data_IF_587534604671
#
_entry.id   IF_587534604671
#
_cell.length_a   1.000
_cell.length_b   1.000
_cell.length_c   1.000
_cell.angle_alpha   90.00
_cell.angle_beta   90.00
_cell.angle_gamma   90.00
#
_symmetry.space_group_name_H-M   'P 1'
#
loop_
_entity.id
_entity.type
_entity.pdbx_description
1 polymer ?
#
# COMPACT_ATOMS: atom_id res chain seq x y z
N UNK A 1 2.55 -5.49 6.66
CA UNK A 1 3.00 -6.67 6.80
C UNK A 1 3.68 -7.05 7.99
N UNK A 2 3.12 -8.22 9.08
CA UNK A 2 3.88 -8.23 9.97
C UNK A 2 2.99 -7.22 11.52
N UNK A 3 3.49 -7.38 12.44
CA UNK A 3 2.98 -6.74 13.81
C UNK A 3 2.82 -5.68 14.10
N UNK A 4 1.36 -4.61 14.34
CA UNK A 4 1.38 -3.60 14.18
C UNK A 4 1.56 -2.29 15.33
N UNK A 5 2.33 -1.64 14.97
CA UNK A 5 2.90 -0.97 15.76
C UNK A 5 5.04 -1.23 16.37
N UNK A 6 4.93 -2.80 16.49
CA UNK A 6 6.46 -3.29 16.75
C UNK A 6 7.39 -2.30 16.29
N UNK A 7 7.95 -1.56 14.81
CA UNK A 7 8.60 -0.94 14.14
C UNK A 7 9.12 0.28 15.50
N UNK A 8 8.02 0.87 15.89
CA UNK A 8 7.45 2.05 16.90
C UNK A 8 7.93 1.60 17.93
N UNK A 9 8.47 0.43 18.47
CA UNK A 9 8.61 0.40 19.39
C UNK A 9 9.90 -0.27 20.05
N UNK A 10 10.24 -0.77 18.75
CA UNK A 10 11.70 -0.96 18.47
C UNK A 10 12.87 0.15 17.73
N UNK A 11 12.31 0.76 17.55
CA UNK A 11 13.38 2.63 16.84
C UNK A 11 14.53 2.64 17.68
N UNK A 12 14.64 2.56 19.16
CA UNK A 12 15.45 2.88 19.78
C UNK A 12 16.57 1.93 19.73
N UNK A 13 16.03 0.65 19.16
CA UNK A 13 17.06 -0.65 19.37
C UNK A 13 17.92 -0.81 18.23
N UNK A 14 17.45 0.20 17.34
CA UNK A 14 17.78 0.13 15.40
C UNK A 14 19.26 0.74 15.58
N UNK A 15 20.06 0.10 14.92
CA UNK A 15 21.46 0.57 14.36
C UNK A 15 21.52 1.16 12.81
N UNK A 16 22.11 1.78 12.61
CA UNK A 16 22.07 1.98 11.07
C UNK A 16 23.35 1.56 10.57
N UNK A 17 23.08 0.92 9.54
CA UNK A 17 24.62 -0.02 8.60
C UNK A 17 24.58 0.72 7.66
N UNK A 18 25.89 0.61 6.89
CA UNK A 18 26.17 1.25 5.58
C UNK A 18 26.08 0.00 4.74
N UNK A 19 25.62 -0.11 3.63
CA UNK A 19 25.61 -1.33 3.00
C UNK A 19 26.43 -1.79 2.59
N UNK A 20 27.54 -1.29 2.17
CA UNK A 20 29.14 -1.66 1.97
C UNK A 20 29.72 -2.69 3.10
N UNK A 21 29.58 -2.42 4.01
CA UNK A 21 29.12 -3.29 5.39
C UNK A 21 29.22 -5.20 5.26
N UNK A 22 28.24 -4.89 3.88
CA UNK A 22 27.40 -6.44 4.15
C UNK A 22 28.01 -7.28 2.75
N UNK A 23 29.37 -6.83 2.12
CA UNK A 23 30.02 -6.78 0.95
C UNK A 23 30.74 -8.14 1.11
N UNK A 24 29.75 -9.10 0.08
CA UNK A 24 30.28 -10.76 0.11
C UNK A 24 29.62 -11.56 1.39
N UNK A 25 28.45 -10.96 1.89
CA UNK A 25 27.73 -11.35 2.61
C UNK A 25 26.32 -12.08 1.66
N UNK A 26 26.37 -13.11 2.20
CA UNK A 26 24.95 -13.86 1.94
C UNK A 26 23.72 -13.40 2.58
N UNK A 27 22.38 -12.70 1.62
CA UNK A 27 21.54 -12.36 2.37
C UNK A 27 19.89 -12.75 1.63
N UNK A 28 19.36 -13.88 2.83
CA UNK A 28 17.87 -13.74 2.83
C UNK A 28 17.56 -12.47 2.20
N UNK A 29 17.03 -12.51 1.07
CA UNK A 29 15.57 -11.24 0.78
C UNK A 29 13.91 -12.10 0.31
N UNK A 30 13.19 -11.73 1.48
CA UNK A 30 12.22 -12.18 1.23
C UNK A 30 11.52 -11.16 0.07
N UNK A 31 10.80 -11.85 -1.22
CA UNK A 31 10.30 -11.88 -2.05
C UNK A 31 9.08 -10.98 -1.99
N UNK A 32 8.37 -11.68 -1.70
CA UNK A 32 6.90 -11.57 -1.34
C UNK A 32 6.73 -10.10 -0.38
N UNK A 33 7.17 -9.57 0.10
CA UNK A 33 6.97 -8.05 0.17
C UNK A 33 7.33 -7.03 -0.70
N UNK A 34 8.73 -7.68 -1.52
CA UNK A 34 9.04 -6.74 -2.89
C UNK A 34 7.74 -6.56 -3.60
N UNK A 35 7.74 -7.68 -3.75
CA UNK A 35 6.29 -8.18 -5.15
C UNK A 35 5.08 -7.24 -4.24
N UNK A 36 4.64 -7.84 -3.71
CA UNK A 36 3.25 -6.66 -3.31
C UNK A 36 3.50 -5.17 -2.94
N UNK A 37 4.88 -4.60 -2.69
CA UNK A 37 4.92 -3.25 -2.68
C UNK A 37 5.16 -2.35 -4.07
N UNK A 38 5.89 -3.37 -5.17
CA UNK A 38 5.86 -3.47 -6.22
C UNK A 38 4.72 -2.81 -6.92
N UNK A 39 3.94 -3.69 -6.78
CA UNK A 39 2.21 -4.17 -7.64
C UNK A 39 1.43 -2.71 -6.72
N UNK A 40 1.24 -2.65 -5.17
CA UNK A 40 0.82 -1.78 -5.00
C UNK A 40 1.27 -0.24 -4.73
N UNK A 41 2.62 0.17 -4.38
CA UNK A 41 2.98 1.18 -3.95
C UNK A 41 4.00 1.90 -6.00
N UNK A 42 3.94 1.60 -6.84
CA UNK A 42 4.52 1.75 -8.29
C UNK A 42 3.40 2.80 -8.68
N UNK A 43 2.79 4.04 -8.90
CA UNK A 43 1.67 4.46 -9.16
C UNK A 43 2.38 5.27 -10.25
N UNK A 44 2.05 5.59 -11.61
CA UNK A 44 2.28 7.21 -12.52
C UNK A 44 1.83 7.71 -12.04
N UNK A 45 1.73 9.20 -12.71
CA UNK A 45 1.65 10.57 -12.45
C UNK A 45 0.10 10.54 -11.64
N UNK A 46 -0.84 9.54 -12.60
CA UNK A 46 -2.38 9.78 -13.01
C UNK A 46 -2.66 8.92 -11.65
N UNK A 47 -1.81 8.07 -10.79
CA UNK A 47 -2.15 7.33 -9.73
C UNK A 47 -2.57 5.73 -10.59
N UNK A 48 -2.45 5.29 -12.01
CA UNK A 48 -2.74 4.21 -12.63
C UNK A 48 -1.35 3.56 -11.92
N UNK A 49 -1.99 2.11 -11.73
CA UNK A 49 -0.44 0.55 -11.72
C UNK A 49 0.05 1.14 -12.91
N UNK A 50 1.68 1.01 -12.79
CA UNK A 50 2.91 0.85 -13.63
C UNK A 50 2.89 -0.99 -14.11
N UNK A 51 2.46 -0.65 -15.02
CA UNK A 51 2.47 -2.35 -16.32
C UNK A 51 4.06 -2.63 -15.65
N UNK A 52 4.02 -4.20 -15.39
CA UNK A 52 4.99 -4.60 -14.98
C UNK A 52 5.69 -4.29 -13.57
N UNK A 53 5.46 -3.17 -13.31
CA UNK A 53 6.20 -2.66 -12.25
C UNK A 53 7.25 -3.59 -11.11
N UNK A 54 6.77 -4.64 -10.92
CA UNK A 54 7.57 -5.91 -10.21
C UNK A 54 8.95 -5.90 -10.70
N UNK A 55 8.70 -6.31 -12.14
CA UNK A 55 9.95 -6.44 -12.52
C UNK A 55 10.55 -5.57 -12.57
N UNK A 56 10.64 -4.35 -12.82
CA UNK A 56 11.31 -2.82 -12.68
C UNK A 56 11.98 -2.88 -11.65
N UNK A 57 11.00 -3.09 -10.35
CA UNK A 57 11.30 -2.76 -9.10
C UNK A 57 12.35 -3.83 -8.49
N UNK A 58 12.16 -5.35 -8.78
CA UNK A 58 12.96 -5.78 -8.75
C UNK A 58 14.55 -6.29 -9.26
N UNK A 59 14.21 -5.84 -10.48
CA UNK A 59 15.77 -5.51 -11.41
C UNK A 59 16.14 -4.13 -10.65
N UNK A 60 15.57 -3.59 -10.55
CA UNK A 60 16.41 -2.40 -9.44
C UNK A 60 17.27 -2.51 -8.23
N UNK A 61 16.39 -3.19 -7.57
CA UNK A 61 17.02 -3.93 -6.24
C UNK A 61 17.77 -4.79 -6.04
N UNK A 62 18.15 -5.62 -7.01
CA UNK A 62 18.71 -6.79 -7.80
C UNK A 62 20.05 -5.91 -7.89
N UNK A 63 20.29 -5.43 -9.18
CA UNK A 63 21.23 -4.02 -9.18
C UNK A 63 21.99 -3.80 -8.10
N UNK A 64 21.16 -2.59 -7.17
CA UNK A 64 21.36 -2.23 -6.02
C UNK A 64 22.42 -3.41 -4.86
N UNK A 65 22.09 -4.18 -5.00
CA UNK A 65 22.41 -5.67 -3.95
C UNK A 65 23.74 -5.74 -4.87
N UNK A 66 23.95 -6.28 -5.55
CA UNK A 66 24.86 -6.63 -6.74
C UNK A 66 25.77 -5.57 -6.84
N UNK A 67 25.69 -4.48 -6.80
CA UNK A 67 26.85 -3.17 -6.52
C UNK A 67 27.28 -3.55 -5.58
N UNK A 68 26.66 -3.73 -4.27
CA UNK A 68 27.67 -4.04 -3.03
C UNK A 68 27.89 -5.25 -2.78
N UNK A 69 28.41 -5.65 -3.75
CA UNK A 69 28.73 -7.42 -3.79
C UNK A 69 27.93 -8.31 -2.96
N UNK A 70 26.90 -8.12 -3.02
CA UNK A 70 25.62 -8.90 -1.99
C UNK A 70 25.58 -10.28 -2.69
N UNK A 71 25.53 -10.69 -1.74
CA UNK A 71 24.64 -12.44 -2.47
C UNK A 71 23.45 -13.06 -2.40
N UNK A 72 22.33 -12.18 -3.03
CA UNK A 72 21.08 -12.69 -2.68
C UNK A 72 20.61 -13.95 -2.88
N UNK A 73 19.82 -14.07 -1.30
CA UNK A 73 18.60 -15.51 -2.34
C UNK A 73 17.53 -14.85 -1.70
N UNK A 74 16.66 -14.91 -3.18
CA UNK A 74 15.48 -14.89 -2.65
C UNK A 74 14.71 -16.13 -2.32
N UNK A 75 13.91 -15.80 -1.34
CA UNK A 75 12.59 -16.86 -0.26
C UNK A 75 11.27 -15.94 -0.99
N UNK A 76 10.70 -17.39 -1.27
CA UNK A 76 9.09 -17.03 -1.44
C UNK A 76 8.56 -17.92 -0.49
N UNK A 77 7.36 -17.32 -0.03
CA UNK A 77 6.39 -17.77 0.89
C UNK A 77 5.60 -18.92 0.39
N UNK A 78 5.48 -19.85 1.04
CA UNK A 78 5.03 -20.93 0.81
C UNK A 78 3.69 -21.25 1.09
N UNK A 79 3.09 -22.11 1.22
CA UNK A 79 1.60 -22.11 1.73
C UNK A 79 1.29 -21.40 2.93
N UNK A 80 0.38 -20.61 2.74
CA UNK A 80 -0.13 -19.69 4.05
C UNK A 80 -0.62 -20.41 5.09
N UNK A 81 -0.04 -20.60 6.61
CA UNK A 81 -0.97 -21.27 7.42
C UNK A 81 -2.30 -20.92 7.43
N UNK A 82 -3.29 -21.90 8.19
CA UNK A 82 -4.61 -21.68 8.46
C UNK A 82 -4.69 -20.47 9.40
N UNK A 83 -4.27 -20.02 9.99
CA UNK A 83 -4.42 -18.81 11.25
C UNK A 83 -4.23 -17.42 9.88
N UNK A 84 -3.16 -17.57 9.53
CA UNK A 84 -3.00 -16.37 8.95
C UNK A 84 -4.51 -16.19 7.53
N UNK A 85 -4.32 -17.47 6.55
CA UNK A 85 -5.80 -17.08 5.85
C UNK A 85 -6.99 -16.76 6.83
N UNK A 86 -7.62 -17.57 8.02
CA UNK A 86 -8.72 -16.68 8.67
C UNK A 86 -8.65 -15.76 8.85
N UNK A 87 -7.28 -14.95 8.97
CA UNK A 87 -7.06 -13.43 9.57
C UNK A 87 -6.80 -12.41 8.61
N UNK A 88 -6.42 -13.10 7.46
CA UNK A 88 -6.87 -12.37 5.82
C UNK A 88 -8.26 -12.23 5.21
N UNK A 89 -9.24 -13.23 5.51
CA UNK A 89 -10.65 -12.95 5.40
C UNK A 89 -11.02 -12.12 6.49
N UNK A 90 -10.69 -12.47 7.56
CA UNK A 90 -11.83 -11.17 8.61
C UNK A 90 -11.20 -9.94 8.39
N UNK A 91 -9.98 -9.57 8.01
CA UNK A 91 -9.60 -8.03 7.30
C UNK A 91 -10.07 -7.79 6.29
N UNK A 92 -10.21 -9.16 4.79
CA UNK A 92 -10.87 -8.22 4.19
C UNK A 92 -12.29 -8.45 4.16
N UNK A 93 -13.24 -8.68 4.91
CA UNK A 93 -14.34 -8.13 5.38
C UNK A 93 -14.84 -7.36 5.80
N UNK A 94 -13.50 -6.75 7.08
CA UNK A 94 -13.58 -5.06 7.19
C UNK A 94 -13.54 -4.13 6.43
N UNK A 95 -12.38 -4.59 5.47
CA UNK A 95 -12.41 -3.35 4.56
C UNK A 95 -13.49 -3.21 3.60
N UNK A 96 -13.95 -4.50 2.43
CA UNK A 96 -15.18 -4.27 2.25
C UNK A 96 -16.06 -3.59 2.65
N UNK A 97 -16.57 -3.82 3.78
CA UNK A 97 -17.93 -3.66 5.01
C UNK A 97 -17.63 -1.62 4.40
N UNK A 98 -16.66 -1.35 4.89
CA UNK A 98 -15.95 -0.07 5.21
C UNK A 98 -15.71 0.78 3.96
N UNK A 99 -15.45 0.02 2.28
CA UNK A 99 -15.74 0.51 1.62
C UNK A 99 -17.17 0.66 1.17
N UNK A 100 -18.12 0.47 1.23
CA UNK A 100 -19.38 -0.18 1.38
C UNK A 100 -20.26 1.32 2.22
N UNK A 101 -20.02 1.36 3.29
CA UNK A 101 -20.28 2.46 4.46
C UNK A 101 -19.59 4.09 3.83
N UNK A 102 -18.47 3.99 3.45
CA UNK A 102 -17.92 5.28 2.54
C UNK A 102 -19.08 5.30 2.01
N UNK A 103 -19.19 4.36 0.50
CA UNK A 103 -19.33 4.77 -0.69
C UNK A 103 -21.31 5.36 -0.35
N UNK A 104 -21.93 4.68 0.71
CA UNK A 104 -23.15 5.38 1.17
C UNK A 104 -22.92 6.72 1.93
N UNK A 105 -21.89 6.98 2.54
CA UNK A 105 -21.65 8.18 3.09
C UNK A 105 -21.45 9.62 2.08
N UNK A 106 -20.76 8.81 0.85
CA UNK A 106 -20.60 9.61 -0.22
C UNK A 106 -22.17 10.22 -0.98
N UNK A 107 -22.59 9.12 -1.18
CA UNK A 107 -23.62 9.41 -2.08
C UNK A 107 -24.60 10.47 -1.31
N UNK A 108 -24.70 10.00 -0.33
CA UNK A 108 -25.59 11.03 1.19
C UNK A 108 -25.29 12.53 0.85
N UNK A 109 -23.65 12.41 1.18
CA UNK A 109 -22.91 13.78 1.12
C UNK A 109 -23.32 14.72 -0.37
N UNK A 110 -23.11 14.06 -1.36
CA UNK A 110 -23.46 14.50 -3.11
C UNK A 110 -24.77 14.99 -2.95
N UNK A 111 -25.76 13.91 -2.68
CA UNK A 111 -27.40 14.68 -2.44
C UNK A 111 -27.63 15.76 -1.91
N UNK A 112 -27.31 15.69 -0.52
CA UNK A 112 -27.17 17.18 0.29
C UNK A 112 -26.55 17.86 0.01
N UNK A 113 -25.69 18.58 -1.15
CA UNK A 113 -24.58 19.25 -1.39
C UNK A 113 -25.54 19.58 -2.57
N UNK A 114 -26.45 18.69 -3.76
CA UNK A 114 -26.70 19.17 -4.48
C UNK A 114 -27.94 19.42 -4.33
N UNK A 115 -29.16 18.98 -3.43
CA UNK A 115 -30.06 19.95 -2.76
C UNK A 115 -29.79 21.65 -1.83
N UNK A 116 -28.73 21.43 -1.41
CA UNK A 116 -28.29 22.91 -0.81
C UNK A 116 -28.30 24.06 -2.02
N UNK A 117 -27.16 23.64 -3.28
CA UNK A 117 -26.91 24.30 -4.70
C UNK A 117 -28.77 24.52 -5.47
N UNK A 118 -29.62 23.71 -5.59
CA UNK A 118 -30.73 23.84 -5.87
C UNK A 118 -31.57 25.21 -5.16
N UNK A 119 -31.48 25.03 -3.60
CA UNK A 119 -32.28 25.60 -3.03
C UNK A 119 -31.71 27.45 -3.39
N UNK A 120 -30.63 27.05 -3.37
CA UNK A 120 -29.43 28.17 -3.89
C UNK A 120 -30.20 29.38 -4.74
N UNK A 121 -29.85 28.36 -5.90
CA UNK A 121 -30.42 29.05 -6.93
C UNK A 121 -31.77 29.17 -6.89
N UNK A 122 -32.50 28.46 -6.87
CA UNK A 122 -34.35 29.18 -6.86
C UNK A 122 -34.49 30.59 -6.00
N UNK A 123 -33.55 30.61 -4.48
CA UNK A 123 -33.67 31.35 -3.72
C UNK A 123 -33.05 33.06 -4.41
N UNK A 124 -32.10 32.35 -5.30
CA UNK A 124 -31.10 33.98 -6.57
C UNK A 124 -32.04 34.73 -7.62
N UNK A 125 -32.69 33.25 -8.07
CA UNK A 125 -34.16 33.67 -9.17
C UNK A 125 -35.33 34.65 -8.88
N UNK A 126 -35.62 34.36 -7.47
CA UNK A 126 -36.68 35.69 -7.15
C UNK A 126 -36.43 36.63 -6.70
N UNK A 127 -34.91 37.25 -6.54
CA UNK A 127 -34.58 38.32 -6.54
C UNK A 127 -34.23 39.52 -7.23
N UNK A 128 -34.53 38.91 -8.41
CA UNK A 128 -35.14 39.86 -10.07
C UNK A 128 -36.02 39.80 -10.15
N UNK A 129 -36.93 39.88 -9.51
CA UNK A 129 -38.28 40.13 -10.05
C UNK A 129 -39.20 41.09 -9.00
#
# INVERSE_FOLDING_TARGET
MGVQGLWKLLECTGRPINPETLEGKILAVDISIWLNQAVKGARDRHGNAIENAHLLTLFHRLCKLLFFRIRPIFVFDGEAPLLKKQTLAKRRHRKDAAADEAKKTSDKLLRTFLKRQAIKATLAGNKEK
#
